data_IF_394283268849
#
_entry.id   IF_394283268849
#
_cell.length_a   1.000
_cell.length_b   1.000
_cell.length_c   1.000
_cell.angle_alpha   90.00
_cell.angle_beta   90.00
_cell.angle_gamma   90.00
#
_symmetry.space_group_name_H-M   'P 1'
#
loop_
_entity.id
_entity.type
_entity.pdbx_description
1 polymer ?
#
# COMPACT_ATOMS: atom_id res chain seq x y z
N UNK A 1 -26.69 -15.30 -31.24
CA UNK A 1 -25.20 -14.71 -31.25
C UNK A 1 -25.39 -14.47 -29.59
N UNK A 2 -24.02 -15.14 -28.88
CA UNK A 2 -23.37 -14.84 -27.68
C UNK A 2 -22.72 -13.72 -27.60
N UNK A 3 -22.88 -12.96 -27.47
CA UNK A 3 -21.75 -11.97 -26.71
C UNK A 3 -20.36 -12.54 -26.08
N UNK A 4 -19.31 -12.46 -26.89
CA UNK A 4 -17.80 -12.87 -26.41
C UNK A 4 -17.65 -12.59 -25.23
N UNK A 5 -17.79 -13.13 -23.82
CA UNK A 5 -17.04 -12.59 -22.42
C UNK A 5 -15.94 -12.35 -22.93
N UNK A 6 -15.48 -10.81 -22.42
CA UNK A 6 -14.09 -10.08 -22.72
C UNK A 6 -13.77 -9.97 -21.31
N UNK A 7 -12.78 -11.33 -21.43
CA UNK A 7 -11.71 -11.25 -20.09
C UNK A 7 -10.85 -10.50 -19.98
N UNK A 8 -10.78 -9.80 -18.90
CA UNK A 8 -9.60 -8.48 -18.36
C UNK A 8 -8.56 -9.15 -17.01
N UNK A 9 -7.61 -8.64 -16.76
CA UNK A 9 -6.85 -9.62 -15.91
C UNK A 9 -6.31 -8.10 -15.18
N UNK A 10 -6.47 -8.00 -13.90
CA UNK A 10 -5.90 -7.04 -12.49
C UNK A 10 -5.33 -7.00 -11.57
N UNK A 11 -4.06 -6.22 -11.78
CA UNK A 11 -3.17 -6.41 -10.61
C UNK A 11 -3.11 -5.59 -9.77
N UNK A 12 -3.06 -6.32 -8.24
CA UNK A 12 -3.43 -4.98 -7.23
C UNK A 12 -1.91 -4.99 -6.15
N UNK A 13 -1.51 -3.91 -5.67
CA UNK A 13 -0.56 -3.89 -4.41
C UNK A 13 -1.33 -4.12 -3.58
N UNK A 14 -1.13 -4.66 -2.34
CA UNK A 14 -1.80 -5.18 -1.21
C UNK A 14 -0.46 -4.59 -0.15
N UNK A 15 -0.41 -3.91 0.53
CA UNK A 15 0.23 -3.28 1.96
C UNK A 15 -0.10 -4.02 3.16
N UNK A 16 1.10 -5.21 3.71
CA UNK A 16 0.99 -5.30 4.75
C UNK A 16 0.86 -4.17 6.10
N UNK A 17 1.61 -3.34 5.96
CA UNK A 17 1.82 -1.78 6.76
C UNK A 17 0.30 -1.58 7.07
N UNK A 18 -0.28 -1.54 5.81
CA UNK A 18 -1.56 -0.36 5.67
C UNK A 18 -2.97 -1.98 6.07
N UNK A 19 -2.90 -2.69 5.61
CA UNK A 19 -3.46 -4.22 5.61
C UNK A 19 -4.61 -3.00 4.66
N UNK A 20 -4.52 -3.15 3.55
CA UNK A 20 -5.49 -2.78 2.25
C UNK A 20 -4.86 -2.43 0.81
N UNK A 21 -5.55 -2.94 -0.32
CA UNK A 21 -5.20 -2.60 -1.73
C UNK A 21 -4.60 -1.04 -1.54
N UNK A 22 -3.48 -0.71 -1.85
CA UNK A 22 -2.91 0.50 -1.94
C UNK A 22 -3.00 1.19 -3.33
N UNK A 23 -3.08 0.16 -4.38
CA UNK A 23 -2.92 0.56 -5.88
C UNK A 23 -3.21 -0.81 -6.57
N UNK A 24 -4.09 -0.39 -8.10
CA UNK A 24 -4.07 -1.15 -9.44
C UNK A 24 -2.65 -1.20 -9.98
N UNK A 25 -1.81 -1.98 -10.16
CA UNK A 25 -0.75 -2.13 -11.22
C UNK A 25 -0.62 -0.89 -11.74
N UNK A 26 0.32 0.13 -12.21
CA UNK A 26 0.66 0.67 -13.22
C UNK A 26 1.54 0.39 -13.82
N UNK A 27 1.79 0.16 -14.89
CA UNK A 27 3.49 0.27 -15.74
C UNK A 27 4.68 1.39 -15.19
N UNK A 28 5.02 0.94 -14.60
CA UNK A 28 6.51 1.93 -14.20
C UNK A 28 6.02 2.14 -12.71
N UNK A 29 5.92 1.47 -11.90
CA UNK A 29 6.35 1.06 -10.42
C UNK A 29 7.75 1.78 -10.29
N UNK A 30 8.14 2.35 -9.81
CA UNK A 30 9.36 3.40 -9.42
C UNK A 30 10.22 2.32 -8.71
N UNK A 31 10.49 1.39 -9.16
CA UNK A 31 11.72 0.15 -8.88
C UNK A 31 13.26 0.69 -8.66
N UNK A 32 13.22 2.07 -8.12
CA UNK A 32 14.69 2.75 -7.51
C UNK A 32 15.27 1.82 -6.32
N UNK A 33 16.84 1.44 -6.93
CA UNK A 33 17.40 1.04 -6.02
C UNK A 33 17.58 2.32 -4.74
N UNK A 34 16.64 2.05 -3.93
CA UNK A 34 16.74 2.80 -2.99
C UNK A 34 17.00 2.13 -1.41
N UNK A 35 17.57 2.31 0.06
CA UNK A 35 18.17 1.83 0.48
C UNK A 35 16.59 1.22 1.07
N UNK A 36 16.49 0.00 1.96
CA UNK A 36 15.19 -0.11 2.81
C UNK A 36 14.79 0.66 3.96
N UNK A 37 13.59 1.02 4.02
CA UNK A 37 13.24 1.59 5.16
C UNK A 37 14.10 1.00 6.61
N UNK A 38 14.46 2.25 7.17
CA UNK A 38 15.20 2.31 8.32
C UNK A 38 14.82 1.36 9.87
N UNK A 39 13.55 1.18 9.78
CA UNK A 39 13.19 0.41 10.43
C UNK A 39 12.07 -0.96 10.05
N UNK A 40 13.13 -1.33 8.57
CA UNK A 40 12.24 -2.71 7.83
C UNK A 40 11.72 -4.15 9.13
N UNK A 41 13.40 -3.76 9.54
CA UNK A 41 13.48 -5.00 10.34
C UNK A 41 13.07 -4.98 11.54
N UNK A 42 12.55 -4.25 12.30
CA UNK A 42 11.43 -3.75 13.33
C UNK A 42 10.13 -4.86 12.61
N UNK A 43 9.54 -4.57 11.38
CA UNK A 43 8.16 -4.66 11.30
C UNK A 43 8.48 -6.37 11.05
N UNK A 44 7.52 -6.74 11.89
CA UNK A 44 7.21 -8.38 12.04
C UNK A 44 5.85 -8.38 10.66
N UNK A 45 6.24 -8.96 9.61
CA UNK A 45 5.22 -8.77 8.97
C UNK A 45 5.16 -10.43 8.52
N UNK A 46 4.46 -10.89 9.47
CA UNK A 46 4.19 -12.47 8.88
C UNK A 46 3.06 -12.82 7.68
N UNK A 47 3.90 -13.48 7.04
CA UNK A 47 2.89 -13.51 5.60
C UNK A 47 2.33 -14.74 5.51
N UNK A 48 2.94 -15.15 6.64
CA UNK A 48 1.81 -16.49 7.14
C UNK A 48 0.26 -15.81 7.82
N UNK A 49 0.14 -15.15 8.08
CA UNK A 49 -1.28 -14.44 9.10
C UNK A 49 -1.75 -13.64 7.77
N UNK A 50 -1.36 -13.76 6.46
CA UNK A 50 -2.09 -13.38 5.37
C UNK A 50 -3.55 -13.75 5.20
N UNK A 51 -4.68 -13.14 5.27
CA UNK A 51 -5.81 -13.19 5.75
C UNK A 51 -6.77 -12.78 4.28
N UNK A 52 -7.03 -14.27 3.79
CA UNK A 52 -7.53 -14.34 2.02
C UNK A 52 -9.03 -13.90 2.32
N UNK A 53 -9.57 -13.60 3.20
CA UNK A 53 -11.14 -13.16 3.74
C UNK A 53 -10.89 -11.86 3.41
N UNK A 54 -10.32 -11.12 3.80
CA UNK A 54 -9.88 -9.69 3.93
C UNK A 54 -9.11 -9.24 2.41
N UNK A 55 -8.35 -9.84 2.10
CA UNK A 55 -7.49 -9.66 0.50
C UNK A 55 -9.46 -10.04 -0.50
N UNK A 56 -9.85 -10.91 -0.35
CA UNK A 56 -11.01 -11.12 -1.50
C UNK A 56 -12.21 -10.07 -1.27
N UNK A 57 -12.56 -9.21 0.39
CA UNK A 57 -13.09 -8.52 0.47
C UNK A 57 -12.58 -7.16 -0.33
N UNK A 58 -11.42 -6.37 0.06
CA UNK A 58 -10.78 -5.54 -0.59
C UNK A 58 -10.61 -5.50 -2.02
N UNK A 59 -10.18 -6.87 -2.51
CA UNK A 59 -10.87 -7.04 -4.13
C UNK A 59 -12.07 -6.57 -4.94
N UNK A 60 -13.06 -7.33 -3.97
CA UNK A 60 -14.49 -7.03 -4.05
C UNK A 60 -14.74 -5.56 -4.36
N UNK A 61 -14.33 -4.81 -3.16
CA UNK A 61 -15.09 -3.31 -3.12
C UNK A 61 -14.25 -2.47 -4.33
N UNK A 62 -13.36 -3.13 -4.69
CA UNK A 62 -12.54 -1.91 -5.98
C UNK A 62 -13.54 -2.33 -6.90
N UNK A 63 -13.86 -3.06 -7.33
CA UNK A 63 -14.96 -3.31 -8.45
C UNK A 63 -16.24 -2.87 -8.19
N UNK A 64 -16.96 -3.02 -7.08
CA UNK A 64 -18.23 -2.56 -7.24
C UNK A 64 -18.38 -1.24 -7.27
N UNK A 65 -17.14 -0.49 -7.77
CA UNK A 65 -17.55 1.18 -7.82
C UNK A 65 -17.67 1.68 -9.38
N UNK A 66 -17.58 0.50 -10.15
CA UNK A 66 -17.39 0.82 -11.98
C UNK A 66 -18.64 0.25 -12.22
N UNK A 67 -19.69 0.42 -11.84
CA UNK A 67 -20.85 -0.55 -12.83
C UNK A 67 -22.23 0.48 -12.62
N UNK A 68 -21.87 1.56 -13.18
CA UNK A 68 -22.53 2.43 -13.91
C UNK A 68 -22.27 2.21 -15.86
N UNK A 69 -23.51 1.24 -15.55
CA UNK A 69 -24.13 0.67 -17.35
C UNK A 69 -23.86 -0.68 -17.00
N UNK A 70 -25.07 -1.31 -18.12
CA UNK A 70 -25.66 -2.19 -18.25
C UNK A 70 -24.74 -3.57 -18.30
N UNK A 71 -23.42 -3.44 -17.74
CA UNK A 71 -22.05 -4.49 -17.85
C UNK A 71 -21.93 -5.10 -16.62
N UNK A 72 -22.85 -5.81 -16.18
CA UNK A 72 -21.92 -6.61 -15.24
C UNK A 72 -20.63 -7.20 -15.14
N UNK A 73 -19.98 -6.77 -14.42
CA UNK A 73 -18.45 -7.23 -14.32
C UNK A 73 -18.44 -8.56 -13.28
N UNK A 74 -18.12 -9.84 -13.23
CA UNK A 74 -18.64 -11.06 -12.71
C UNK A 74 -16.22 -11.43 -12.01
N UNK A 75 -15.98 -11.35 -10.92
CA UNK A 75 -14.85 -12.06 -10.87
C UNK A 75 -14.77 -13.42 -10.74
N UNK A 76 -13.96 -14.20 -11.59
CA UNK A 76 -13.66 -15.17 -12.30
C UNK A 76 -13.24 -16.44 -11.18
N UNK A 77 -11.70 -15.67 -11.24
CA UNK A 77 -11.03 -16.28 -10.15
C UNK A 77 -10.11 -15.07 -9.75
N UNK A 78 -9.57 -15.35 -7.98
CA UNK A 78 -8.65 -14.66 -7.57
C UNK A 78 -7.11 -15.13 -7.55
N UNK A 79 -6.07 -15.00 -7.90
CA UNK A 79 -5.00 -15.87 -8.10
C UNK A 79 -4.57 -15.71 -6.30
N UNK A 80 -3.00 -16.64 -5.89
CA UNK A 80 -2.54 -16.78 -4.73
C UNK A 80 -1.80 -15.78 -4.84
N UNK A 81 -1.70 -14.71 -4.03
CA UNK A 81 -0.74 -13.45 -3.64
C UNK A 81 0.86 -13.60 -3.77
N UNK A 82 1.46 -12.79 -4.73
CA UNK A 82 2.84 -13.37 -4.58
C UNK A 82 3.71 -11.96 -3.99
N UNK A 83 4.48 -12.36 -3.07
CA UNK A 83 5.58 -11.55 -2.40
C UNK A 83 6.31 -10.70 -3.33
N UNK A 84 6.62 -9.39 -3.46
CA UNK A 84 7.69 -8.72 -4.01
C UNK A 84 8.52 -8.63 -3.06
N UNK A 85 9.65 -9.22 -3.51
CA UNK A 85 10.86 -9.27 -2.38
C UNK A 85 11.95 -7.83 -3.14
N UNK A 86 11.85 -7.95 -4.45
CA UNK A 86 12.89 -7.00 -5.34
C UNK A 86 12.66 -5.39 -5.37
N UNK A 87 11.19 -5.77 -5.34
CA UNK A 87 10.60 -4.42 -5.32
C UNK A 87 10.16 -3.37 -4.03
N UNK A 88 11.22 -2.34 -3.94
CA UNK A 88 10.65 -1.21 -2.96
C UNK A 88 10.46 0.20 -3.71
N UNK A 89 9.27 0.63 -3.01
CA UNK A 89 8.61 1.59 -3.26
C UNK A 89 9.32 2.69 -2.34
N UNK A 90 9.90 3.79 -3.28
CA UNK A 90 10.41 5.41 -2.37
C UNK A 90 9.66 5.72 -1.99
N UNK A 91 10.05 5.96 -0.11
CA UNK A 91 8.84 6.91 0.73
C UNK A 91 10.03 8.48 0.94
N UNK A 92 9.59 9.28 1.24
CA UNK A 92 10.41 10.96 1.29
C UNK A 92 9.78 10.83 3.01
N UNK A 93 10.90 10.33 4.06
CA UNK A 93 10.58 11.15 4.86
C UNK A 93 11.24 12.43 5.43
N UNK A 94 10.54 13.21 6.25
CA UNK A 94 10.80 14.81 6.69
C UNK A 94 10.49 14.61 8.30
N UNK A 95 11.51 15.54 8.80
CA UNK A 95 11.24 15.85 9.63
C UNK A 95 10.56 17.44 9.89
N UNK A 96 10.01 17.58 10.60
CA UNK A 96 8.51 18.38 10.30
C UNK A 96 8.73 19.59 12.21
N UNK A 97 9.44 20.59 12.01
CA UNK A 97 9.24 21.75 13.60
C UNK A 97 7.81 22.35 13.49
N UNK A 98 6.74 21.75 14.01
CA UNK A 98 5.44 22.37 15.09
C UNK A 98 6.04 23.30 15.36
N UNK A 99 6.00 24.94 15.14
CA UNK A 99 6.17 26.01 15.44
C UNK A 99 5.21 26.42 17.18
N UNK A 100 4.33 26.19 16.99
CA UNK A 100 3.09 26.28 18.03
C UNK A 100 3.17 25.00 19.17
N UNK A 101 3.43 24.06 18.68
CA UNK A 101 3.62 23.10 19.80
C UNK A 101 5.11 23.08 20.48
N UNK A 102 6.12 23.72 19.29
CA UNK A 102 7.85 23.42 19.67
C UNK A 102 7.83 22.12 19.80
N UNK A 103 7.65 21.12 18.86
CA UNK A 103 7.66 19.90 18.73
C UNK A 103 7.96 19.32 17.21
N UNK A 104 9.08 18.44 17.22
CA UNK A 104 9.45 18.02 15.91
C UNK A 104 8.50 16.52 15.63
N UNK A 105 8.19 16.57 14.27
CA UNK A 105 7.21 15.07 14.35
C UNK A 105 7.79 15.17 13.02
N UNK A 106 7.26 14.18 12.39
CA UNK A 106 7.92 13.11 11.39
C UNK A 106 6.35 13.04 10.12
N UNK A 107 6.82 13.53 8.92
CA UNK A 107 6.23 13.25 7.90
C UNK A 107 6.32 12.35 6.75
N UNK A 108 5.79 11.55 5.99
CA UNK A 108 6.50 10.13 5.03
C UNK A 108 5.35 10.87 3.81
N UNK A 109 5.94 10.72 3.08
CA UNK A 109 5.30 11.09 1.60
C UNK A 109 5.50 9.78 0.51
N UNK A 110 4.35 8.90 0.43
CA UNK A 110 4.44 7.61 -0.03
C UNK A 110 4.15 7.78 -1.66
N UNK A 111 5.22 7.77 -2.44
CA UNK A 111 5.02 7.91 -4.04
C UNK A 111 4.20 6.76 -4.56
N UNK A 112 3.93 5.55 -4.14
CA UNK A 112 3.20 5.11 -5.04
C UNK A 112 1.70 5.66 -4.66
N UNK A 113 0.81 5.98 -3.71
CA UNK A 113 -0.09 6.28 -3.00
C UNK A 113 -0.65 7.92 -3.97
N UNK A 114 0.79 8.60 -3.60
CA UNK A 114 1.11 9.96 -3.88
C UNK A 114 0.42 11.46 -2.83
N UNK A 115 0.33 10.60 -1.61
CA UNK A 115 -0.43 10.75 -0.19
C UNK A 115 1.25 10.72 0.80
N UNK A 116 0.44 11.67 1.74
CA UNK A 116 0.72 11.82 2.96
C UNK A 116 0.66 10.34 3.66
N UNK A 117 1.39 9.38 4.18
CA UNK A 117 1.44 7.76 4.70
C UNK A 117 1.15 7.82 6.39
N UNK A 118 -0.15 8.40 6.68
CA UNK A 118 0.19 8.21 8.55
C UNK A 118 0.53 7.39 9.07
N UNK A 119 0.15 6.04 8.61
CA UNK A 119 0.53 4.49 9.05
C UNK A 119 2.17 4.29 9.13
N UNK A 120 2.86 4.77 8.25
CA UNK A 120 4.38 4.77 8.12
C UNK A 120 4.57 5.84 9.16
N UNK A 121 4.25 6.99 9.39
CA UNK A 121 4.37 8.05 9.93
C UNK A 121 4.36 7.50 11.77
N UNK A 122 2.90 7.09 11.86
CA UNK A 122 2.80 6.86 13.25
C UNK A 122 3.50 5.50 13.76
N UNK A 123 3.85 4.76 12.86
CA UNK A 123 4.46 3.49 12.94
C UNK A 123 5.88 4.10 13.39
N UNK A 124 6.73 5.05 12.86
CA UNK A 124 8.14 5.79 12.90
C UNK A 124 8.20 6.59 14.65
N UNK A 125 7.00 7.21 14.75
CA UNK A 125 6.87 7.99 15.83
C UNK A 125 6.85 6.77 16.76
N UNK A 126 6.44 5.77 16.96
CA UNK A 126 6.44 4.41 18.07
C UNK A 126 7.14 3.70 18.01
N UNK A 127 8.16 3.87 17.30
CA UNK A 127 9.49 2.58 17.42
C UNK A 127 10.93 3.20 17.04
N UNK A 128 10.50 4.45 16.84
CA UNK A 128 12.21 5.35 16.52
C UNK A 128 11.73 6.66 16.40
N UNK A 129 10.84 7.47 17.63
CA UNK A 129 10.94 8.94 17.28
C UNK A 129 11.92 9.68 17.05
N UNK A 130 12.58 10.72 16.02
CA UNK A 130 13.14 11.14 16.20
C UNK A 130 13.25 12.78 16.78
N UNK A 131 11.89 12.55 18.10
CA UNK A 131 12.34 13.92 18.96
C UNK A 131 13.18 13.94 20.16
N UNK A 132 14.17 12.78 20.11
CA UNK A 132 14.97 12.57 21.40
C UNK A 132 16.43 13.25 21.29
N UNK A 133 16.56 13.98 19.88
CA UNK A 133 17.60 14.79 19.54
C UNK A 133 17.41 16.26 19.61
N UNK A 134 18.19 16.51 21.29
CA UNK A 134 18.59 17.87 21.49
C UNK A 134 19.40 17.63 22.91
#
# INVERSE_FOLDING_TARGET
MSIPLKKNEKNFYYSLSHREIVCEEKENILTTKVPPFRLAKKQVHNVENFDRELLRIALLSVETETSEGSLQMVVDKIETPIQLADKLIPCMEFLVYNRVEKVYFTRVWNTLTEQWDEVLEKYIEEMDPLTSQS
#
